data_IF_024162854053
#
_entry.id   IF_024162854053
#
_cell.length_a   1.000
_cell.length_b   1.000
_cell.length_c   1.000
_cell.angle_alpha   90.00
_cell.angle_beta   90.00
_cell.angle_gamma   90.00
#
_symmetry.space_group_name_H-M   'P 1'
#
loop_
_entity.id
_entity.type
_entity.pdbx_description
1 polymer ?
#
# COMPACT_ATOMS: atom_id res chain seq x y z
N UNK A 1 -8.97 -6.83 -12.59
CA UNK A 1 -8.15 -6.45 -11.83
C UNK A 1 -9.42 -6.03 -10.66
N UNK A 2 -9.58 -6.69 -9.77
CA UNK A 2 -10.86 -6.69 -8.42
C UNK A 2 -11.17 -5.64 -7.84
N UNK A 3 -12.63 -4.77 -7.76
CA UNK A 3 -12.65 -3.92 -7.39
C UNK A 3 -12.08 -3.74 -5.59
N UNK A 4 -11.78 -4.77 -5.12
CA UNK A 4 -11.21 -4.65 -3.70
C UNK A 4 -9.61 -4.37 -4.23
N UNK A 5 -9.22 -4.59 -4.99
CA UNK A 5 -7.55 -4.07 -5.45
C UNK A 5 -7.60 -2.95 -4.81
N UNK A 6 -8.44 -1.67 -5.47
CA UNK A 6 -8.92 -0.44 -5.96
C UNK A 6 -9.02 0.44 -4.30
N UNK A 7 -10.22 -1.26 -3.40
CA UNK A 7 -9.96 -0.23 -2.33
C UNK A 7 -9.01 -0.21 -1.09
N UNK A 8 -8.24 -1.32 -1.42
CA UNK A 8 -7.01 -1.49 -0.24
C UNK A 8 -5.94 -0.52 -1.21
N UNK A 9 -5.90 -0.21 -2.54
CA UNK A 9 -5.25 1.03 -2.71
C UNK A 9 -5.39 2.44 -2.28
N UNK A 10 -6.80 2.53 -1.94
CA UNK A 10 -7.18 4.03 -1.68
C UNK A 10 -7.05 3.62 0.18
N UNK A 11 -7.41 2.46 0.88
CA UNK A 11 -7.18 2.37 2.32
C UNK A 11 -5.56 2.64 2.55
N UNK A 12 -5.05 2.19 1.78
CA UNK A 12 -2.91 2.57 1.69
C UNK A 12 -2.71 4.12 1.73
N UNK A 13 -3.34 4.47 0.85
CA UNK A 13 -3.25 5.92 0.26
C UNK A 13 -3.66 7.15 1.63
N UNK A 14 -4.70 6.15 1.79
CA UNK A 14 -5.71 7.45 3.01
C UNK A 14 -4.27 7.17 4.49
N UNK A 15 -3.70 5.55 4.79
CA UNK A 15 -3.07 5.90 5.86
C UNK A 15 -1.77 6.48 5.55
N UNK A 16 -1.34 5.94 4.53
CA UNK A 16 -0.10 6.41 4.24
C UNK A 16 0.29 8.16 4.12
N UNK A 17 -1.08 9.08 3.77
CA UNK A 17 -1.21 10.36 4.02
C UNK A 17 -1.49 10.83 5.07
N UNK A 18 -2.26 10.08 5.86
CA UNK A 18 -2.53 10.32 7.56
C UNK A 18 -0.99 10.66 8.05
N UNK A 19 -0.50 9.06 8.49
CA UNK A 19 0.56 8.96 8.89
C UNK A 19 1.88 9.63 8.35
N UNK A 20 2.31 9.85 6.94
CA UNK A 20 3.00 10.85 6.29
C UNK A 20 3.21 11.89 6.63
N UNK A 21 1.92 13.07 5.98
CA UNK A 21 1.61 14.36 6.44
C UNK A 21 1.82 14.65 7.97
N UNK A 22 1.24 13.48 8.78
CA UNK A 22 1.49 14.02 10.35
C UNK A 22 2.74 14.13 10.71
N UNK A 23 3.82 13.16 10.18
CA UNK A 23 5.26 12.90 10.60
C UNK A 23 6.19 14.20 10.23
N UNK A 24 5.24 14.22 9.12
CA UNK A 24 6.18 15.69 8.60
C UNK A 24 6.06 17.24 9.33
N UNK A 25 4.54 17.27 9.23
CA UNK A 25 3.97 18.21 10.44
C UNK A 25 4.23 18.47 12.00
N UNK A 26 4.53 17.38 12.78
CA UNK A 26 5.32 17.11 13.74
C UNK A 26 6.84 17.20 13.54
N UNK A 27 7.37 16.77 12.87
CA UNK A 27 8.78 16.96 12.65
C UNK A 27 9.46 18.60 12.18
N UNK A 28 8.70 19.25 11.80
CA UNK A 28 9.23 20.85 11.18
C UNK A 28 8.61 21.61 12.46
N UNK A 29 7.11 21.31 12.83
CA UNK A 29 6.88 22.11 14.16
C UNK A 29 5.88 23.08 13.13
N UNK A 30 4.92 22.31 11.94
CA UNK A 30 4.56 22.92 11.09
C UNK A 30 3.30 23.57 11.84
N UNK A 31 2.70 23.30 13.05
CA UNK A 31 1.27 23.30 13.76
C UNK A 31 0.94 24.69 13.94
N UNK A 32 2.21 26.05 13.58
CA UNK A 32 1.00 27.21 13.35
C UNK A 32 0.39 27.29 11.82
N UNK A 33 0.91 26.64 10.92
CA UNK A 33 0.39 26.90 9.60
C UNK A 33 -0.92 26.71 9.89
N UNK A 34 -1.33 26.43 10.69
CA UNK A 34 -3.26 25.97 10.50
C UNK A 34 -3.36 27.12 11.05
N UNK A 35 -2.97 28.13 11.42
CA UNK A 35 -3.68 29.30 11.93
C UNK A 35 -3.87 30.22 10.47
N UNK A 36 -3.44 29.82 9.15
CA UNK A 36 -3.36 30.49 7.99
C UNK A 36 -3.88 30.00 6.83
N UNK A 37 -5.01 30.03 6.34
CA UNK A 37 -5.67 29.96 4.89
C UNK A 37 -4.59 29.17 4.02
N UNK A 38 -3.86 29.61 3.56
CA UNK A 38 -2.84 29.11 2.89
C UNK A 38 -1.43 28.33 3.64
N UNK A 39 -1.10 28.44 4.81
CA UNK A 39 -0.90 27.13 5.73
C UNK A 39 -1.54 26.10 5.18
N UNK A 40 -2.78 25.83 5.95
CA UNK A 40 -3.93 25.14 5.52
C UNK A 40 -3.80 24.57 3.86
N UNK A 41 -3.71 25.10 2.93
CA UNK A 41 -3.92 24.37 2.13
C UNK A 41 -2.76 23.41 1.54
N UNK A 42 -1.08 24.33 1.73
CA UNK A 42 0.01 24.07 2.40
C UNK A 42 0.04 22.35 2.90
N UNK A 43 -0.74 22.65 3.99
CA UNK A 43 -0.86 21.07 4.89
C UNK A 43 -1.35 19.82 3.96
N UNK A 44 -2.83 20.30 3.69
CA UNK A 44 -3.43 19.86 2.84
C UNK A 44 -2.76 19.15 1.78
N UNK A 45 -1.78 19.92 1.12
CA UNK A 45 -1.23 19.25 -0.18
C UNK A 45 0.14 18.88 0.24
N UNK A 46 0.82 18.64 1.50
CA UNK A 46 1.59 17.37 1.90
C UNK A 46 0.90 16.52 2.71
N UNK A 47 -0.03 16.37 3.15
CA UNK A 47 -1.02 14.73 3.20
C UNK A 47 -1.38 14.26 1.45
N UNK A 48 -1.54 14.92 0.96
CA UNK A 48 -2.24 14.35 -0.49
C UNK A 48 -0.51 13.96 -1.28
N UNK A 49 0.26 14.67 -1.06
CA UNK A 49 1.62 13.58 -1.48
C UNK A 49 1.90 12.70 -1.13
N UNK A 50 2.10 12.64 -0.06
CA UNK A 50 2.31 11.86 0.96
C UNK A 50 1.87 10.40 0.69
N UNK A 51 0.20 10.64 0.09
CA UNK A 51 -0.44 9.47 -0.09
C UNK A 51 -0.29 8.57 -1.26
N UNK A 52 0.07 9.97 -2.48
CA UNK A 52 0.68 9.17 -3.85
C UNK A 52 1.58 8.21 -4.04
N UNK A 53 2.47 7.86 -2.96
CA UNK A 53 3.72 6.99 -3.41
C UNK A 53 3.16 5.81 -3.08
N UNK A 54 2.19 5.61 -1.68
CA UNK A 54 1.54 4.60 -1.10
C UNK A 54 0.60 3.87 -2.29
N UNK A 55 -0.06 4.74 -2.58
CA UNK A 55 -0.58 3.96 -3.48
C UNK A 55 -0.01 3.08 -4.87
N UNK A 56 1.26 4.61 -4.94
CA UNK A 56 1.78 3.41 -6.06
C UNK A 56 2.62 2.58 -6.10
N UNK A 57 2.99 2.38 -4.53
CA UNK A 57 3.50 0.77 -4.42
C UNK A 57 2.77 -0.11 -4.30
N UNK A 58 1.56 -0.27 -3.52
CA UNK A 58 0.65 -1.14 -3.21
C UNK A 58 -0.12 -1.56 -5.09
N UNK A 59 -0.45 -0.55 -5.85
CA UNK A 59 -0.58 -0.58 -6.80
C UNK A 59 0.87 -1.50 -7.91
N UNK A 60 1.68 -1.70 -7.59
CA UNK A 60 3.22 -1.98 -8.24
C UNK A 60 3.12 -3.27 -7.29
N UNK A 61 3.02 -3.83 -6.17
CA UNK A 61 2.84 -4.78 -5.08
C UNK A 61 1.91 -5.91 -6.18
N UNK A 62 0.75 -5.25 -6.16
CA UNK A 62 -0.31 -5.73 -6.84
C UNK A 62 -0.31 -6.34 -8.22
N UNK A 63 0.10 -5.05 -9.50
CA UNK A 63 0.91 -5.68 -10.46
C UNK A 63 1.80 -6.81 -10.47
N UNK A 64 2.79 -6.78 -9.72
CA UNK A 64 3.46 -7.96 -9.48
C UNK A 64 3.25 -9.37 -8.86
N UNK A 65 2.04 -9.10 -8.40
CA UNK A 65 1.94 -10.51 -7.51
C UNK A 65 0.75 -11.67 -8.94
N UNK A 66 0.12 -10.26 -9.84
CA UNK A 66 -0.93 -10.58 -10.91
C UNK A 66 -0.05 -10.78 -12.28
N UNK A 67 1.02 -10.24 -12.40
CA UNK A 67 1.94 -10.97 -13.03
C UNK A 67 2.77 -12.26 -13.05
N UNK A 68 3.01 -12.90 -11.91
CA UNK A 68 3.30 -13.99 -10.77
C UNK A 68 1.99 -14.89 -10.78
N UNK A 69 0.57 -14.74 -10.75
CA UNK A 69 -0.70 -15.76 -11.06
C UNK A 69 -0.66 -16.29 -12.02
N UNK A 70 -0.05 -16.04 -13.00
CA UNK A 70 -0.77 -16.98 -14.35
C UNK A 70 0.39 -18.49 -14.30
N UNK A 71 1.20 -18.47 -13.14
CA UNK A 71 2.22 -19.99 -12.59
C UNK A 71 2.53 -19.98 -11.69
N UNK A 72 2.75 -19.56 -10.90
CA UNK A 72 2.87 -19.67 -9.41
C UNK A 72 2.33 -20.35 -8.51
N UNK A 73 0.56 -19.56 -8.12
CA UNK A 73 0.50 -20.04 -6.67
C UNK A 73 -0.24 -21.68 -6.84
N UNK A 74 -0.90 -21.90 -7.91
CA UNK A 74 -2.32 -23.20 -7.58
C UNK A 74 -1.11 -24.44 -8.37
N UNK A 75 0.39 -24.11 -8.48
CA UNK A 75 1.50 -25.08 -9.13
C UNK A 75 2.41 -25.24 -7.93
N UNK A 76 2.84 -23.85 -7.17
CA UNK A 76 3.63 -24.25 -5.72
C UNK A 76 2.17 -25.12 -5.13
N UNK A 77 0.95 -24.51 -4.85
CA UNK A 77 0.24 -25.57 -3.91
C UNK A 77 0.35 -26.87 -4.37
N UNK A 78 0.26 -27.16 -5.71
CA UNK A 78 0.29 -28.81 -6.04
C UNK A 78 2.06 -29.37 -5.55
N UNK A 79 2.70 -28.23 -6.07
CA UNK A 79 3.81 -29.29 -5.88
C UNK A 79 4.38 -29.00 -3.87
N UNK A 80 3.71 -28.45 -3.66
CA UNK A 80 3.59 -28.28 -1.65
C UNK A 80 2.75 -29.69 -1.60
N UNK A 81 1.79 -29.77 -1.88
CA UNK A 81 0.69 -31.08 -1.49
C UNK A 81 1.32 -32.47 -2.28
N UNK A 82 1.93 -32.82 -3.33
CA UNK A 82 2.56 -33.85 -4.15
C UNK A 82 3.79 -34.03 -2.82
N UNK A 83 4.97 -32.96 -2.20
CA UNK A 83 5.91 -33.05 -1.48
C UNK A 83 5.30 -33.76 0.21
N UNK A 84 4.36 -33.09 0.07
CA UNK A 84 3.60 -33.60 1.64
C UNK A 84 3.22 -35.19 1.60
N UNK A 85 2.69 -35.31 0.46
CA UNK A 85 2.10 -36.65 0.37
C UNK A 85 3.28 -37.52 0.11
N UNK A 86 4.21 -37.35 -1.03
CA UNK A 86 5.29 -38.44 -0.44
C UNK A 86 5.92 -38.93 0.46
N UNK A 87 6.42 -37.41 1.34
CA UNK A 87 6.80 -37.32 2.56
C UNK A 87 5.97 -38.24 3.75
N UNK A 88 4.67 -37.86 3.50
CA UNK A 88 3.62 -38.88 4.81
C UNK A 88 3.91 -40.51 4.30
N UNK A 89 4.21 -40.70 2.82
CA UNK A 89 4.03 -42.27 2.53
C UNK A 89 5.10 -43.16 2.28
N UNK A 90 6.11 -42.34 2.70
CA UNK A 90 7.96 -42.84 3.36
C UNK A 90 7.48 -43.17 4.44
#
# INVERSE_FOLDING_TARGET
>A
RSPQEWAVGLICTVVSSLAGGSFIIVKWGLHEWVTDVWGMIALGGFFFVCGLPGWALVRWIFNFIDKQEGKTIVEVIKEFKKAKDDIRNS
#
